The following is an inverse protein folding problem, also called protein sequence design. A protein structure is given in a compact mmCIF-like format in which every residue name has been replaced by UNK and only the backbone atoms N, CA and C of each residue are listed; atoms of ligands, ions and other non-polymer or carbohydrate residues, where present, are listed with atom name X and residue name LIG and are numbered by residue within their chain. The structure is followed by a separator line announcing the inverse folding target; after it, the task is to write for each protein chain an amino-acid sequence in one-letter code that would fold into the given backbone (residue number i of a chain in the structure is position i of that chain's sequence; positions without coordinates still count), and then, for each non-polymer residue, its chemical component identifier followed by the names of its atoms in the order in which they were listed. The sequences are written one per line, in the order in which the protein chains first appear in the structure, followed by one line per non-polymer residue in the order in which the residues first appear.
data_IF_038698328457
#
_entry.id   IF_038698328457
#
_cell.length_a   1.000
_cell.length_b   1.000
_cell.length_c   1.000
_cell.angle_alpha   90.00
_cell.angle_beta   90.00
_cell.angle_gamma   90.00
#
_symmetry.space_group_name_H-M   'P 1'
#
loop_
_entity.id
_entity.type
_entity.pdbx_description
1 polymer ?
#
# COMPACT_ATOMS: atom_id res chain seq x y z
N UNK A 1 -30.11 25.76 36.48
CA UNK A 1 -28.90 25.12 37.17
C UNK A 1 -28.76 23.56 37.03
N UNK A 2 -28.19 23.08 36.06
CA UNK A 2 -27.78 21.58 35.83
C UNK A 2 -26.67 20.70 36.96
N UNK A 3 -27.76 20.33 37.44
CA UNK A 3 -26.86 19.46 38.28
C UNK A 3 -26.07 17.78 37.57
N UNK A 4 -25.18 18.49 37.37
CA UNK A 4 -24.11 17.29 36.95
C UNK A 4 -23.71 16.27 37.89
N UNK A 5 -24.25 15.11 38.19
CA UNK A 5 -24.00 14.45 39.50
C UNK A 5 -22.34 13.13 38.85
N UNK A 6 -21.29 13.49 39.48
CA UNK A 6 -20.56 12.65 38.81
C UNK A 6 -19.93 11.89 39.75
N UNK A 7 -20.41 9.96 39.18
CA UNK A 7 -19.92 9.40 39.31
C UNK A 7 -18.55 9.04 39.42
N UNK A 8 -17.97 9.22 40.30
CA UNK A 8 -16.41 9.02 40.36
C UNK A 8 -16.18 7.56 40.97
N UNK A 9 -16.61 6.29 40.77
CA UNK A 9 -16.00 5.18 41.27
C UNK A 9 -15.59 4.22 40.48
N UNK A 10 -14.45 4.40 39.75
CA UNK A 10 -13.76 2.84 39.28
C UNK A 10 -12.62 2.29 40.30
N UNK A 11 -12.98 1.29 40.95
CA UNK A 11 -12.46 0.60 41.67
C UNK A 11 -10.79 0.26 41.10
N UNK A 12 -9.70 0.97 41.40
CA UNK A 12 -8.42 0.21 41.24
C UNK A 12 -7.59 -0.71 41.84
N UNK A 13 -8.38 -1.79 41.91
CA UNK A 13 -8.20 -3.44 42.62
C UNK A 13 -7.52 -3.50 41.55
N UNK A 14 -6.03 -3.63 40.95
CA UNK A 14 -5.25 -4.25 40.13
C UNK A 14 -4.02 -4.80 41.44
N UNK A 15 -3.78 -6.26 41.42
CA UNK A 15 -2.81 -7.13 42.34
C UNK A 15 -1.52 -6.13 41.72
N UNK A 16 -0.87 -5.45 42.35
CA UNK A 16 0.40 -4.55 42.12
C UNK A 16 1.42 -5.25 42.60
N UNK A 17 1.74 -6.69 42.13
CA UNK A 17 2.69 -7.10 41.93
C UNK A 17 3.28 -8.38 41.25
N UNK A 18 3.85 -7.91 40.18
CA UNK A 18 4.13 -8.85 39.45
C UNK A 18 5.75 -8.92 40.26
N UNK A 19 6.04 -9.89 40.62
CA UNK A 19 7.21 -9.85 41.60
C UNK A 19 8.33 -10.30 40.14
N UNK A 20 8.82 -9.09 39.71
CA UNK A 20 9.88 -9.56 38.41
C UNK A 20 11.02 -10.27 39.28
N UNK A 21 11.18 -10.61 40.66
CA UNK A 21 12.23 -11.18 41.17
C UNK A 21 12.29 -13.00 41.24
N UNK A 22 10.97 -13.20 40.96
CA UNK A 22 10.83 -14.78 40.21
C UNK A 22 11.36 -15.03 39.51
N UNK A 23 12.74 -15.81 39.35
CA UNK A 23 13.25 -16.55 38.53
C UNK A 23 13.02 -17.56 37.62
N UNK A 24 12.55 -17.00 36.66
CA UNK A 24 11.49 -18.27 35.71
C UNK A 24 12.81 -19.49 35.53
N UNK A 25 12.27 -20.60 36.32
CA UNK A 25 13.04 -21.87 36.33
C UNK A 25 12.70 -22.65 35.14
N UNK A 26 13.34 -21.81 33.50
CA UNK A 26 13.49 -23.12 32.78
C UNK A 26 14.08 -24.22 32.91
N UNK A 27 13.00 -25.26 33.23
CA UNK A 27 13.46 -26.51 33.23
C UNK A 27 14.65 -26.75 32.13
N UNK A 28 16.17 -27.22 32.08
CA UNK A 28 17.06 -27.06 31.55
C UNK A 28 16.62 -28.40 30.28
N UNK A 29 15.73 -29.41 30.52
CA UNK A 29 15.28 -30.10 29.49
C UNK A 29 14.57 -29.79 28.49
N UNK A 30 15.19 -29.38 27.27
CA UNK A 30 14.58 -29.61 26.16
C UNK A 30 13.25 -30.97 26.23
N UNK A 31 12.33 -30.91 26.17
CA UNK A 31 11.25 -32.32 26.26
C UNK A 31 11.90 -32.81 24.77
N UNK A 32 11.83 -34.13 24.94
CA UNK A 32 11.99 -34.87 23.78
C UNK A 32 11.51 -34.71 22.69
N UNK A 33 11.88 -34.61 20.97
CA UNK A 33 11.23 -33.68 20.20
C UNK A 33 11.37 -34.97 19.41
N UNK A 34 9.91 -35.59 19.39
CA UNK A 34 9.56 -36.68 18.16
C UNK A 34 10.23 -36.93 16.88
N UNK A 35 11.36 -37.47 17.08
CA UNK A 35 11.81 -37.49 15.52
C UNK A 35 10.51 -37.55 14.70
N UNK A 36 10.94 -36.72 13.69
CA UNK A 36 9.84 -37.02 12.59
C UNK A 36 10.36 -38.30 11.41
N UNK A 37 9.46 -38.88 12.11
CA UNK A 37 9.70 -40.37 10.63
C UNK A 37 9.62 -39.90 9.72
N UNK A 38 10.24 -39.43 8.49
CA UNK A 38 10.10 -39.35 7.65
C UNK A 38 9.56 -40.46 6.82
N UNK A 39 7.86 -40.94 6.37
CA UNK A 39 7.67 -41.75 5.94
C UNK A 39 7.81 -41.18 4.72
N UNK A 40 8.21 -41.87 3.84
CA UNK A 40 8.79 -40.98 2.52
C UNK A 40 7.61 -42.15 1.70
N UNK A 41 6.20 -42.31 1.41
CA UNK A 41 5.20 -42.61 0.85
C UNK A 41 6.12 -42.23 -0.29
N UNK A 42 6.00 -43.15 -1.42
CA UNK A 42 6.50 -42.47 -2.53
C UNK A 42 4.99 -42.53 -3.10
N UNK A 43 4.58 -41.50 -3.48
CA UNK A 43 3.35 -40.81 -3.86
C UNK A 43 3.63 -40.86 -5.30
N UNK A 44 2.66 -41.91 -5.69
CA UNK A 44 3.00 -42.14 -7.28
C UNK A 44 2.75 -41.82 -8.04
N UNK A 45 3.71 -41.44 -8.77
CA UNK A 45 4.40 -40.48 -9.95
C UNK A 45 3.48 -40.25 -11.25
N UNK A 46 2.10 -40.40 -10.77
CA UNK A 46 0.62 -39.92 -11.54
C UNK A 46 -0.03 -38.62 -11.38
N UNK A 47 0.56 -37.95 -10.62
CA UNK A 47 0.31 -36.13 -10.00
C UNK A 47 1.15 -35.70 -10.60
N UNK A 48 1.86 -35.43 -11.51
CA UNK A 48 3.10 -34.55 -12.21
C UNK A 48 1.50 -33.91 -12.86
N UNK A 49 1.04 -32.72 -11.83
CA UNK A 49 0.40 -31.77 -12.68
C UNK A 49 1.39 -31.15 -13.60
N UNK A 50 0.92 -30.42 -14.72
CA UNK A 50 1.33 -29.52 -15.47
C UNK A 50 1.61 -28.95 -15.06
N UNK A 51 3.34 -28.58 -14.47
CA UNK A 51 3.14 -27.35 -13.54
C UNK A 51 3.56 -26.81 -15.27
N UNK A 52 2.26 -25.86 -15.57
CA UNK A 52 2.29 -24.90 -16.67
C UNK A 52 3.23 -23.74 -15.94
N UNK A 53 4.63 -23.83 -16.69
CA UNK A 53 6.08 -23.16 -16.05
C UNK A 53 5.33 -21.33 -16.35
N UNK A 54 4.88 -21.34 -15.79
CA UNK A 54 4.48 -19.71 -16.33
C UNK A 54 5.54 -18.85 -15.73
N UNK A 55 5.66 -17.95 -17.05
CA UNK A 55 7.24 -17.26 -16.91
C UNK A 55 6.93 -15.60 -15.94
N UNK A 56 7.42 -16.38 -14.94
CA UNK A 56 6.93 -14.66 -13.93
C UNK A 56 7.28 -13.57 -14.73
N UNK A 57 7.87 -13.37 -15.79
CA UNK A 57 8.34 -12.25 -16.48
C UNK A 57 6.65 -11.66 -17.01
N UNK A 58 6.31 -12.87 -17.45
CA UNK A 58 4.46 -12.53 -18.19
C UNK A 58 3.93 -11.82 -16.90
N UNK A 59 3.73 -12.45 -15.90
CA UNK A 59 2.57 -12.17 -14.73
C UNK A 59 3.28 -10.78 -14.33
N UNK A 60 4.73 -10.27 -14.36
CA UNK A 60 5.69 -9.16 -13.81
C UNK A 60 4.61 -8.21 -14.27
N UNK A 61 4.84 -8.23 -16.04
CA UNK A 61 4.56 -7.55 -17.06
C UNK A 61 2.99 -7.21 -17.16
N UNK A 62 2.14 -8.28 -16.90
CA UNK A 62 0.59 -8.11 -16.71
C UNK A 62 -0.19 -7.39 -14.86
N UNK A 63 0.88 -7.38 -14.30
CA UNK A 63 0.75 -6.93 -12.86
C UNK A 63 0.84 -5.32 -13.01
N UNK A 64 2.20 -4.78 -13.30
CA UNK A 64 2.52 -3.53 -14.53
C UNK A 64 1.60 -2.98 -14.76
N UNK A 65 0.92 -3.36 -15.94
CA UNK A 65 0.25 -3.16 -16.90
C UNK A 65 -1.15 -2.52 -15.97
N UNK A 66 -1.55 -3.34 -14.96
CA UNK A 66 -2.95 -3.30 -14.33
C UNK A 66 -2.83 -2.12 -13.33
N UNK A 67 -1.44 -1.94 -12.74
CA UNK A 67 -1.02 -0.62 -11.94
C UNK A 67 -1.18 0.48 -12.48
N UNK A 68 -0.60 0.00 -13.71
CA UNK A 68 -0.78 1.87 -14.40
C UNK A 68 -2.48 2.20 -14.81
N UNK A 69 -3.30 1.10 -15.61
CA UNK A 69 -4.59 1.47 -15.34
C UNK A 69 -4.85 1.93 -14.14
N UNK A 70 -4.81 1.06 -12.65
CA UNK A 70 -5.81 1.51 -11.49
C UNK A 70 -5.01 3.32 -11.42
N UNK A 71 -3.92 3.37 -11.38
CA UNK A 71 -2.91 5.14 -11.12
C UNK A 71 -3.98 5.92 -12.10
N UNK A 72 -4.08 5.44 -13.48
CA UNK A 72 -5.36 6.23 -14.08
C UNK A 72 -6.44 7.00 -13.77
N UNK A 73 -7.15 5.68 -13.40
CA UNK A 73 -8.38 6.01 -12.89
C UNK A 73 -8.36 6.75 -11.49
N UNK A 74 -7.71 6.50 -10.70
CA UNK A 74 -7.64 7.34 -9.39
C UNK A 74 -7.20 8.46 -10.17
N UNK A 75 -6.32 8.81 -10.52
CA UNK A 75 -6.13 9.99 -10.96
C UNK A 75 -7.18 11.05 -12.12
N UNK A 76 -7.66 9.98 -12.35
CA UNK A 76 -9.46 10.98 -13.16
C UNK A 76 -10.48 11.28 -12.04
N UNK A 77 -10.45 10.17 -11.26
CA UNK A 77 -11.54 10.41 -10.16
C UNK A 77 -10.93 11.54 -9.04
N UNK A 78 -9.61 11.74 -8.88
CA UNK A 78 -9.26 12.71 -8.33
C UNK A 78 -9.12 13.77 -8.55
N UNK A 79 -8.91 14.44 -9.34
CA UNK A 79 -8.67 16.05 -10.50
C UNK A 79 -9.11 15.93 -12.07
N UNK A 80 -10.05 14.77 -11.95
CA UNK A 80 -10.54 14.91 -13.23
C UNK A 80 -11.73 16.22 -13.25
N UNK A 81 -12.03 16.58 -12.47
CA UNK A 81 -13.09 18.09 -11.99
C UNK A 81 -12.40 19.11 -12.83
N UNK A 82 -10.88 19.29 -12.43
CA UNK A 82 -10.39 20.66 -12.92
C UNK A 82 -10.29 20.58 -14.72
N UNK A 83 -10.24 19.14 -15.07
CA UNK A 83 -10.37 18.85 -16.81
C UNK A 83 -11.29 18.91 -17.11
N UNK A 84 -12.36 19.48 -16.47
CA UNK A 84 -13.87 18.64 -16.93
C UNK A 84 -14.18 19.53 -17.79
N UNK A 85 -13.82 20.54 -18.60
CA UNK A 85 -14.00 21.38 -19.51
C UNK A 85 -13.03 21.37 -20.89
N UNK A 86 -12.46 19.73 -20.25
CA UNK A 86 -11.47 19.66 -21.85
C UNK A 86 -11.74 18.16 -22.19
N UNK A 87 -11.66 17.48 -23.29
CA UNK A 87 -12.40 16.35 -23.67
C UNK A 87 -11.02 15.07 -23.23
N UNK A 88 -11.39 14.18 -22.69
CA UNK A 88 -10.12 12.91 -22.25
C UNK A 88 -9.21 12.66 -23.42
N UNK A 89 -9.42 12.67 -24.71
CA UNK A 89 -8.16 13.02 -25.69
C UNK A 89 -7.13 13.86 -25.54
N UNK A 90 -7.43 15.22 -25.19
CA UNK A 90 -6.48 16.16 -25.05
C UNK A 90 -5.79 15.88 -23.67
N UNK A 91 -5.92 14.80 -22.47
CA UNK A 91 -5.16 14.78 -21.35
C UNK A 91 -4.58 13.58 -21.13
N UNK A 92 -3.14 13.63 -21.20
CA UNK A 92 -2.77 12.54 -20.81
C UNK A 92 -2.75 12.04 -19.12
N UNK A 93 -3.60 10.91 -18.87
CA UNK A 93 -3.43 10.24 -17.93
C UNK A 93 -1.97 9.72 -17.48
N UNK A 94 -1.28 9.24 -18.37
CA UNK A 94 -0.68 8.12 -17.91
C UNK A 94 0.93 8.95 -17.41
N UNK A 95 0.75 10.16 -17.40
CA UNK A 95 2.01 11.15 -16.38
C UNK A 95 2.43 10.78 -14.90
N UNK A 96 2.74 10.06 -14.64
CA UNK A 96 3.32 9.38 -13.38
C UNK A 96 3.49 10.28 -12.30
N UNK A 97 3.57 12.08 -12.75
CA UNK A 97 3.78 12.96 -11.52
C UNK A 97 2.73 13.56 -11.00
N UNK A 98 2.90 13.95 -9.75
CA UNK A 98 1.72 14.60 -8.99
C UNK A 98 1.24 15.94 -9.47
N UNK A 99 2.21 16.82 -9.49
CA UNK A 99 2.51 18.14 -10.09
C UNK A 99 2.90 18.72 -11.44
N UNK A 100 1.94 17.78 -12.64
CA UNK A 100 2.50 18.18 -13.83
C UNK A 100 1.34 18.60 -14.51
N UNK A 101 1.56 19.06 -15.84
CA UNK A 101 0.58 19.26 -16.62
C UNK A 101 0.37 18.12 -17.68
N UNK A 102 -0.91 17.95 -17.64
CA UNK A 102 -1.67 16.80 -18.71
C UNK A 102 -1.82 17.08 -19.79
N UNK A 103 -2.27 18.71 -20.47
CA UNK A 103 -3.03 18.62 -21.54
C UNK A 103 -1.65 18.93 -22.61
N UNK A 104 -1.97 18.15 -23.55
CA UNK A 104 -1.21 17.43 -24.43
C UNK A 104 -0.46 18.72 -25.50
N UNK A 105 -1.38 19.44 -26.07
CA UNK A 105 -1.09 20.92 -26.50
C UNK A 105 -0.60 22.22 -25.71
N UNK A 106 -0.61 21.99 -24.60
CA UNK A 106 -0.25 23.24 -24.06
C UNK A 106 1.50 23.05 -23.96
N UNK A 107 1.99 24.60 -23.98
CA UNK A 107 3.48 25.00 -24.05
C UNK A 107 3.75 24.31 -22.77
N UNK A 108 3.17 23.72 -21.85
CA UNK A 108 3.35 22.93 -20.37
C UNK A 108 3.23 21.85 -20.21
N UNK A 109 2.80 21.23 -21.28
CA UNK A 109 2.84 19.56 -21.36
C UNK A 109 4.02 19.10 -20.93
N UNK A 110 3.56 18.03 -19.78
CA UNK A 110 4.73 17.51 -19.09
C UNK A 110 5.90 17.97 -18.34
N UNK A 111 5.76 19.56 -18.10
CA UNK A 111 6.36 20.59 -16.89
C UNK A 111 5.79 20.06 -15.65
N UNK A 112 6.96 19.77 -14.45
CA UNK A 112 6.81 19.96 -12.98
C UNK A 112 6.24 21.42 -12.86
N UNK A 113 4.83 21.32 -11.83
CA UNK A 113 5.12 23.01 -11.21
C UNK A 113 5.83 22.46 -9.47
N UNK A 114 6.42 23.24 -9.03
CA UNK A 114 6.26 23.48 -7.40
C UNK A 114 5.39 24.00 -6.81
N UNK A 115 5.22 22.81 -6.07
CA UNK A 115 4.00 23.24 -4.96
C UNK A 115 4.27 24.47 -3.94
N UNK A 116 5.68 24.96 -4.16
CA UNK A 116 5.69 26.50 -3.67
C UNK A 116 6.92 27.10 -4.28
N UNK A 117 6.58 27.79 -5.29
CA UNK A 117 7.67 28.94 -5.57
C UNK A 117 7.76 29.46 -7.02
N UNK A 118 6.95 30.25 -6.64
CA UNK A 118 6.82 31.78 -7.73
C UNK A 118 8.46 31.70 -8.18
N UNK A 119 8.98 31.12 -8.99
CA UNK A 119 10.20 31.31 -10.13
C UNK A 119 9.82 32.28 -10.91
N UNK A 120 10.39 33.40 -11.15
CA UNK A 120 10.08 34.62 -12.23
C UNK A 120 10.09 33.65 -13.51
N UNK A 121 11.03 32.79 -13.94
CA UNK A 121 11.79 32.58 -15.07
C UNK A 121 10.64 31.66 -16.10
N UNK A 122 9.50 30.74 -15.19
CA UNK A 122 9.08 29.68 -15.76
C UNK A 122 7.64 30.05 -17.08
N UNK A 123 7.46 30.16 -17.99
CA UNK A 123 6.74 30.58 -18.63
C UNK A 123 5.62 29.93 -18.70
N UNK A 124 5.19 29.06 -17.95
CA UNK A 124 4.14 27.94 -17.70
C UNK A 124 4.02 28.26 -16.11
N UNK A 125 3.13 29.53 -16.07
CA UNK A 125 2.59 29.67 -14.37
C UNK A 125 1.81 28.68 -13.45
N UNK A 126 0.68 28.19 -14.91
CA UNK A 126 -0.28 27.14 -14.18
C UNK A 126 0.00 25.75 -15.78
N UNK A 127 -0.97 24.46 -15.55
CA UNK A 127 -1.48 24.36 -16.43
C UNK A 127 -2.79 24.22 -15.98
N UNK A 128 -3.50 24.17 -15.36
CA UNK A 128 -4.71 24.42 -14.31
C UNK A 128 -4.80 25.06 -13.28
#
# INVERSE_FOLDING_TARGET
MSEFTTMSEFSDDLPTTIDTTAEIDWLDETPDVPEFQKEVSEIAEENKSVLETVDWTQILDEQDQRRVAITIEYRQARIGYLYSHLTNPEINWELNRKTVCRVKDFVCYGKSFPTQELSVETHCVSCF
#
